data_IF_724713953099
#
_entry.id   IF_724713953099
#
_cell.length_a   1.000
_cell.length_b   1.000
_cell.length_c   1.000
_cell.angle_alpha   90.00
_cell.angle_beta   90.00
_cell.angle_gamma   90.00
#
_symmetry.space_group_name_H-M   'P 1'
#
loop_
_entity.id
_entity.type
_entity.pdbx_description
1 polymer ?
#
# COMPACT_ATOMS: atom_id res chain seq x y z
N UNK A 1 -36.56 36.12 0.54
CA UNK A 1 -35.48 35.48 0.48
C UNK A 1 -34.96 35.79 2.29
N UNK A 2 -33.92 34.99 2.58
CA UNK A 2 -32.70 34.67 3.39
C UNK A 2 -33.24 35.94 4.89
N UNK A 3 -33.76 35.09 5.76
CA UNK A 3 -33.60 35.46 7.81
C UNK A 3 -32.21 34.37 7.83
N UNK A 4 -31.03 35.60 8.20
CA UNK A 4 -29.92 34.54 8.73
C UNK A 4 -29.62 34.92 10.06
N UNK A 5 -30.61 33.73 10.85
CA UNK A 5 -29.68 34.15 12.80
C UNK A 5 -28.55 33.49 12.48
N UNK A 6 -28.08 34.58 13.43
CA UNK A 6 -27.00 34.04 14.08
C UNK A 6 -27.19 33.41 15.06
N UNK A 7 -26.37 32.37 14.92
CA UNK A 7 -26.17 31.10 16.58
C UNK A 7 -25.43 31.89 17.60
N UNK A 8 -26.47 32.27 18.57
CA UNK A 8 -25.34 32.59 19.99
C UNK A 8 -25.08 31.52 20.78
N UNK A 9 -23.59 31.57 20.25
CA UNK A 9 -22.65 30.70 21.24
C UNK A 9 -22.42 30.95 22.26
N UNK A 10 -23.99 30.78 23.29
CA UNK A 10 -22.97 31.19 24.70
C UNK A 10 -21.88 30.65 25.34
N UNK A 11 -20.86 31.08 25.15
CA UNK A 11 -19.93 31.40 26.03
C UNK A 11 -19.55 32.18 27.20
N UNK A 12 -20.52 32.51 28.24
CA UNK A 12 -20.94 32.73 29.56
C UNK A 12 -20.46 31.80 30.23
N UNK A 13 -18.58 31.79 31.05
CA UNK A 13 -18.43 31.51 32.12
C UNK A 13 -17.30 30.08 31.51
N UNK A 14 -15.95 31.07 30.85
CA UNK A 14 -15.04 30.37 30.97
C UNK A 14 -14.21 31.62 32.40
N UNK A 15 -14.08 31.08 33.40
CA UNK A 15 -13.47 31.44 35.02
C UNK A 15 -12.14 31.58 34.66
N UNK A 16 -11.59 32.78 34.78
CA UNK A 16 -10.46 32.72 34.94
C UNK A 16 -9.42 32.00 35.87
N UNK A 17 -8.71 31.55 35.30
CA UNK A 17 -7.62 30.52 36.37
C UNK A 17 -6.47 31.35 36.70
N UNK A 18 -6.42 31.63 37.97
CA UNK A 18 -5.12 32.27 38.44
C UNK A 18 -3.91 32.17 37.44
N UNK A 19 -3.07 33.56 37.32
CA UNK A 19 -1.50 33.56 36.92
C UNK A 19 -0.80 32.69 37.59
N UNK A 20 -0.42 32.12 38.13
CA UNK A 20 0.66 31.80 38.83
C UNK A 20 1.39 30.26 38.60
N UNK A 21 1.35 29.25 37.56
CA UNK A 21 1.65 28.38 37.38
C UNK A 21 1.69 27.90 35.77
N UNK A 22 2.46 28.31 35.07
CA UNK A 22 3.09 27.98 33.64
C UNK A 22 4.57 28.41 33.47
N UNK A 23 5.25 27.50 33.95
CA UNK A 23 6.56 27.29 33.66
C UNK A 23 7.21 26.49 32.87
N UNK A 24 6.52 26.61 31.82
CA UNK A 24 6.77 25.30 30.45
C UNK A 24 6.75 26.81 29.68
N UNK A 25 8.02 26.66 28.98
CA UNK A 25 8.57 28.01 27.91
C UNK A 25 7.36 27.53 26.34
N UNK A 26 6.20 28.18 26.21
CA UNK A 26 5.59 27.45 24.98
C UNK A 26 6.47 27.67 24.17
N UNK A 27 6.60 26.86 23.04
CA UNK A 27 7.08 26.99 21.92
C UNK A 27 6.63 28.28 21.14
N UNK A 28 7.99 29.43 20.57
CA UNK A 28 6.93 30.75 19.99
C UNK A 28 6.36 30.29 19.29
N UNK A 29 5.03 31.41 19.03
CA UNK A 29 4.20 31.49 17.84
C UNK A 29 4.88 31.64 16.66
N UNK A 30 4.66 30.52 15.85
CA UNK A 30 5.08 30.83 14.06
C UNK A 30 4.35 31.64 13.69
N UNK A 31 5.21 32.92 13.18
CA UNK A 31 4.18 33.82 12.67
C UNK A 31 4.07 33.92 11.10
N UNK A 32 2.69 32.93 11.28
CA UNK A 32 2.33 32.90 9.88
C UNK A 32 2.89 34.25 8.64
N UNK A 33 3.64 33.98 7.83
CA UNK A 33 3.54 35.20 6.67
C UNK A 33 2.94 35.92 6.05
N UNK A 34 2.36 37.27 6.10
CA UNK A 34 1.29 37.51 5.57
C UNK A 34 0.80 37.40 4.33
N UNK A 35 -0.75 37.55 4.04
CA UNK A 35 -1.55 37.06 3.05
C UNK A 35 -0.67 36.65 1.83
N UNK A 36 -0.40 35.80 1.39
CA UNK A 36 -0.05 35.97 -0.50
C UNK A 36 1.10 34.80 -0.41
N UNK A 37 1.74 34.95 0.55
CA UNK A 37 3.13 34.02 0.50
C UNK A 37 2.31 32.33 0.35
N UNK A 38 2.87 31.34 -0.42
CA UNK A 38 2.86 29.89 -0.68
C UNK A 38 3.52 29.20 0.85
N UNK A 39 2.85 28.94 1.70
CA UNK A 39 3.57 27.87 2.88
C UNK A 39 4.60 26.95 2.11
N UNK A 40 5.57 27.21 2.08
CA UNK A 40 6.15 25.75 1.72
C UNK A 40 5.59 24.23 2.52
N UNK A 41 4.89 23.57 1.72
CA UNK A 41 4.59 22.35 2.00
C UNK A 41 5.98 21.35 2.10
N UNK A 42 6.21 21.01 3.59
CA UNK A 42 6.68 20.24 3.44
C UNK A 42 6.41 18.44 3.57
N UNK A 43 5.23 18.85 3.17
CA UNK A 43 4.56 17.54 2.75
C UNK A 43 5.06 16.48 2.10
N UNK A 44 5.92 16.81 1.00
CA UNK A 44 7.10 15.86 0.64
C UNK A 44 8.09 15.48 2.12
N UNK A 45 8.26 16.15 2.88
CA UNK A 45 8.70 15.39 4.12
C UNK A 45 8.17 14.66 5.21
N UNK A 46 6.84 14.79 4.99
CA UNK A 46 6.09 14.27 6.17
C UNK A 46 5.95 13.09 5.35
N UNK A 47 5.74 12.64 4.23
CA UNK A 47 4.78 11.28 3.41
C UNK A 47 6.71 10.80 3.14
N UNK A 48 7.84 10.50 3.40
CA UNK A 48 8.49 9.73 2.72
C UNK A 48 8.13 8.66 3.67
N UNK A 49 7.97 7.52 2.44
CA UNK A 49 7.56 6.27 3.20
C UNK A 49 8.82 5.54 3.59
N UNK A 50 8.45 5.27 4.96
CA UNK A 50 9.73 4.75 5.42
C UNK A 50 10.66 3.19 4.28
N UNK A 51 11.77 2.44 4.41
CA UNK A 51 12.10 1.94 3.77
C UNK A 51 11.55 0.81 3.15
N UNK A 52 10.83 0.34 4.89
CA UNK A 52 10.09 -0.75 4.92
C UNK A 52 8.36 -0.58 3.69
N UNK A 53 8.09 0.56 3.58
CA UNK A 53 6.95 0.94 3.14
C UNK A 53 7.24 0.79 1.31
N UNK A 54 8.51 1.73 1.33
CA UNK A 54 8.70 1.58 -0.47
C UNK A 54 9.08 0.52 -0.75
N UNK A 55 9.73 -0.69 -0.15
CA UNK A 55 9.53 -1.97 -0.56
C UNK A 55 8.76 -2.68 -0.93
N UNK A 56 7.55 -2.62 0.44
CA UNK A 56 6.11 -2.98 0.25
C UNK A 56 5.39 -2.57 -1.20
N UNK A 57 5.50 -1.36 -1.07
CA UNK A 57 4.74 -0.62 -2.73
C UNK A 57 5.76 -0.92 -4.29
N UNK A 58 6.83 -1.19 -4.05
CA UNK A 58 7.40 -1.78 -5.09
C UNK A 58 7.25 -3.66 -5.31
N UNK A 59 6.68 -3.78 -4.40
CA UNK A 59 6.42 -5.92 -4.43
C UNK A 59 4.73 -5.22 -4.84
N UNK A 60 4.02 -4.17 -4.34
CA UNK A 60 2.39 -4.00 -4.52
C UNK A 60 2.25 -3.47 -6.11
N UNK A 61 2.89 -3.10 -6.89
CA UNK A 61 3.41 -2.53 -8.65
C UNK A 61 3.96 -3.54 -9.02
N UNK A 62 3.84 -4.61 -9.05
CA UNK A 62 5.14 -5.52 -10.24
C UNK A 62 4.77 -4.98 -11.45
N UNK A 63 6.37 -4.98 -12.05
CA UNK A 63 6.06 -3.83 -13.58
C UNK A 63 5.90 -5.48 -14.30
N UNK A 64 4.56 -5.63 -14.13
CA UNK A 64 3.95 -6.07 -15.30
C UNK A 64 3.36 -5.63 -16.71
N UNK A 65 4.01 -6.35 -17.18
CA UNK A 65 4.15 -5.89 -19.21
C UNK A 65 2.23 -6.16 -19.57
N UNK A 66 1.52 -7.23 -19.02
CA UNK A 66 0.30 -7.79 -19.00
C UNK A 66 -0.28 -7.61 -18.05
N UNK A 67 -0.87 -6.63 -17.74
CA UNK A 67 -1.76 -6.31 -16.53
C UNK A 67 -2.93 -7.37 -16.76
N UNK A 68 -3.03 -8.36 -17.08
CA UNK A 68 -4.38 -9.06 -17.16
C UNK A 68 -3.76 -10.29 -16.55
N UNK A 69 -2.82 -10.47 -16.24
CA UNK A 69 -1.84 -11.48 -14.92
C UNK A 69 -2.77 -10.83 -13.71
N UNK A 70 -2.62 -10.05 -12.85
CA UNK A 70 -3.23 -9.08 -12.20
C UNK A 70 -4.66 -10.45 -12.04
N UNK A 71 -5.13 -10.75 -12.32
CA UNK A 71 -6.39 -11.53 -12.16
C UNK A 71 -6.41 -12.82 -12.35
N UNK A 72 -6.56 -13.49 -11.18
CA UNK A 72 -6.34 -14.95 -10.52
C UNK A 72 -6.44 -15.87 -11.72
N UNK A 73 -7.87 -15.89 -12.16
CA UNK A 73 -7.97 -16.83 -13.10
C UNK A 73 -7.16 -16.87 -14.98
N UNK A 74 -6.31 -15.38 -15.17
CA UNK A 74 -6.02 -15.15 -16.11
C UNK A 74 -4.69 -15.60 -16.20
N UNK A 75 -4.04 -15.25 -14.85
CA UNK A 75 -2.42 -16.06 -14.28
C UNK A 75 -2.42 -17.68 -14.55
N UNK A 76 -3.52 -18.06 -13.85
CA UNK A 76 -3.49 -19.70 -13.66
C UNK A 76 -3.58 -20.47 -14.89
N UNK A 77 -4.64 -19.65 -16.27
CA UNK A 77 -4.52 -19.88 -17.08
C UNK A 77 -3.15 -20.05 -18.34
N UNK A 78 -2.23 -18.64 -18.20
CA UNK A 78 -1.49 -18.39 -18.72
C UNK A 78 -0.26 -19.50 -17.81
N UNK A 79 -0.16 -19.44 -17.13
CA UNK A 79 1.03 -20.08 -15.88
C UNK A 79 0.87 -21.88 -16.77
N UNK A 80 -0.52 -22.40 -16.59
CA UNK A 80 -0.53 -23.79 -16.98
C UNK A 80 -0.43 -23.75 -18.88
N UNK A 81 -0.29 -22.79 -19.40
CA UNK A 81 -0.18 -22.95 -21.07
C UNK A 81 1.35 -23.09 -21.01
N UNK A 82 2.17 -21.78 -20.28
CA UNK A 82 3.84 -21.95 -20.28
C UNK A 82 4.02 -22.96 -19.66
N UNK A 83 3.80 -24.17 -19.01
CA UNK A 83 3.76 -25.17 -18.16
C UNK A 83 3.98 -26.03 -19.24
N UNK A 84 2.72 -26.27 -20.13
CA UNK A 84 3.00 -27.31 -21.10
C UNK A 84 3.77 -26.82 -22.16
N UNK A 85 3.96 -25.76 -22.76
CA UNK A 85 4.82 -25.21 -23.83
C UNK A 85 6.40 -25.65 -23.49
N UNK A 86 6.70 -25.42 -21.91
CA UNK A 86 7.68 -26.15 -21.67
C UNK A 86 8.01 -27.21 -21.32
N UNK A 87 7.37 -27.93 -21.00
CA UNK A 87 7.08 -29.58 -21.10
C UNK A 87 7.57 -29.97 -22.47
N UNK A 88 6.51 -29.61 -23.53
CA UNK A 88 7.16 -29.85 -24.75
C UNK A 88 8.75 -29.29 -25.63
N UNK A 89 8.94 -28.08 -24.75
CA UNK A 89 10.43 -27.81 -25.48
C UNK A 89 11.38 -28.65 -24.66
N UNK A 90 11.26 -28.99 -23.01
CA UNK A 90 11.48 -29.72 -22.72
C UNK A 90 12.06 -31.18 -23.04
N UNK A 91 11.14 -31.79 -23.65
CA UNK A 91 10.93 -33.18 -24.58
C UNK A 91 11.66 -32.61 -26.09
N UNK A 92 11.35 -31.85 -26.68
CA UNK A 92 11.96 -32.23 -27.89
C UNK A 92 13.84 -31.69 -27.94
N UNK A 93 13.98 -30.83 -26.69
CA UNK A 93 15.46 -30.07 -26.85
C UNK A 93 16.32 -31.16 -26.03
N UNK A 94 15.70 -32.00 -24.92
CA UNK A 94 16.40 -32.68 -23.71
C UNK A 94 17.59 -32.16 -22.85
N UNK A 95 17.14 -30.54 -22.70
CA UNK A 95 17.65 -30.02 -21.70
C UNK A 95 17.58 -29.74 -20.77
N UNK A 96 18.70 -30.14 -19.52
CA UNK A 96 18.85 -30.58 -18.93
C UNK A 96 18.28 -29.07 -17.49
N UNK A 97 18.97 -28.10 -18.26
CA UNK A 97 18.35 -26.45 -17.67
C UNK A 97 16.64 -26.34 -17.68
N UNK A 98 16.01 -26.90 -19.15
CA UNK A 98 14.69 -26.66 -19.23
C UNK A 98 14.12 -27.84 -18.75
N UNK A 99 14.38 -29.01 -17.91
CA UNK A 99 14.00 -30.08 -17.22
C UNK A 99 13.60 -29.42 -15.62
N UNK A 100 14.78 -28.72 -15.28
CA UNK A 100 15.00 -27.92 -14.25
C UNK A 100 13.98 -26.98 -13.67
N UNK A 101 14.03 -25.91 -14.87
CA UNK A 101 12.82 -24.90 -15.25
C UNK A 101 11.77 -25.55 -14.81
N UNK A 102 11.00 -26.64 -15.42
CA UNK A 102 10.10 -27.54 -15.55
C UNK A 102 9.43 -27.89 -13.77
N UNK A 103 10.78 -28.74 -13.49
CA UNK A 103 10.80 -29.17 -11.76
C UNK A 103 10.45 -27.61 -10.97
N UNK A 104 11.10 -26.80 -11.73
CA UNK A 104 10.16 -25.58 -10.58
C UNK A 104 9.11 -25.00 -11.00
N UNK A 105 8.98 -25.02 -11.59
CA UNK A 105 7.52 -24.35 -12.39
C UNK A 105 6.44 -25.54 -11.48
N UNK A 106 6.87 -26.54 -11.54
CA UNK A 106 5.80 -27.80 -10.88
C UNK A 106 5.52 -27.81 -9.57
N UNK A 107 6.69 -27.09 -8.52
CA UNK A 107 7.31 -26.83 -6.86
C UNK A 107 5.77 -25.86 -6.64
N UNK A 108 6.40 -24.71 -7.81
CA UNK A 108 5.76 -23.52 -7.27
C UNK A 108 4.33 -23.65 -7.97
N UNK A 109 3.38 -24.33 -8.47
CA UNK A 109 2.18 -24.70 -8.48
C UNK A 109 1.55 -25.66 -6.94
N UNK A 110 2.46 -26.35 -6.28
CA UNK A 110 2.29 -27.02 -5.50
C UNK A 110 1.95 -26.00 -4.13
N UNK A 111 2.76 -25.14 -4.38
CA UNK A 111 3.26 -23.74 -3.12
C UNK A 111 2.05 -23.10 -3.38
N UNK A 112 1.12 -22.67 -4.32
CA UNK A 112 0.25 -21.81 -4.70
C UNK A 112 -0.99 -22.24 -4.20
N UNK A 113 -1.22 -24.05 -4.54
CA UNK A 113 -2.14 -24.37 -4.13
C UNK A 113 -2.48 -24.93 -2.93
N UNK A 114 -1.24 -24.78 -2.01
CA UNK A 114 -1.04 -24.81 -0.57
C UNK A 114 -1.72 -23.18 0.31
N UNK A 115 -0.62 -22.46 -0.35
CA UNK A 115 -1.48 -21.13 0.42
C UNK A 115 -2.97 -20.80 -0.10
N UNK A 116 -3.38 -20.94 -1.20
CA UNK A 116 -4.85 -20.82 -1.62
C UNK A 116 -5.36 -21.60 -0.89
N UNK A 117 -5.01 -22.94 0.19
CA UNK A 117 -5.49 -23.68 0.75
C UNK A 117 -5.85 -23.19 2.24
N UNK A 118 -4.90 -23.20 2.51
CA UNK A 118 -4.19 -22.28 3.97
C UNK A 118 -5.30 -20.75 4.26
N UNK A 119 -5.50 -20.20 2.77
CA UNK A 119 -5.88 -18.37 2.42
C UNK A 119 -7.92 -19.57 3.18
N UNK A 120 -7.87 -20.34 2.17
CA UNK A 120 -9.37 -20.58 2.54
C UNK A 120 -10.29 -21.40 3.91
N UNK A 121 -8.47 -22.42 4.35
CA UNK A 121 -9.40 -22.01 6.03
C UNK A 121 -9.14 -21.25 6.76
N UNK A 122 -8.82 -20.11 6.88
CA UNK A 122 -8.79 -19.03 7.70
C UNK A 122 -9.61 -18.01 7.10
N UNK A 123 -10.42 -17.75 6.15
CA UNK A 123 -11.57 -17.42 5.80
C UNK A 123 -12.66 -18.02 6.49
N UNK A 124 -12.47 -19.54 6.59
CA UNK A 124 -13.44 -20.35 7.28
C UNK A 124 -14.00 -20.20 8.55
N UNK A 125 -13.05 -19.98 8.84
CA UNK A 125 -12.67 -19.89 10.98
C UNK A 125 -13.55 -18.18 11.27
#
# INVERSE_FOLDING_TARGET
MSKVTSAHIGIEHLSFHSNDELEHSFPARFSLPPDGEAIPSHLDKLYELSPGERTLKSLSNPKISDMSLLRPKQYQARFKEITEQLELLASQLNSDDLQDALALMKQTKLDQDYLSLAFHLLLRV
#
